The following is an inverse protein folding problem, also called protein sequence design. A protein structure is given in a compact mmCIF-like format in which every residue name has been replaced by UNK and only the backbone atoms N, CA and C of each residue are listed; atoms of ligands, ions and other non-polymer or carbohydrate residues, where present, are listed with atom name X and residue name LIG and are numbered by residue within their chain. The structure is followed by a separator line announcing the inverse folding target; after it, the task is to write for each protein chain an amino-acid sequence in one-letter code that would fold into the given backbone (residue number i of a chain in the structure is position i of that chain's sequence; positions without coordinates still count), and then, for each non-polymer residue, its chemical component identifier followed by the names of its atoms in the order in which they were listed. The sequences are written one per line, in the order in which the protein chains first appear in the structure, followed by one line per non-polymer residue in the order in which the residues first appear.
data_IF_376486913885
#
_entry.id   IF_376486913885
#
_cell.length_a   1.000
_cell.length_b   1.000
_cell.length_c   1.000
_cell.angle_alpha   90.00
_cell.angle_beta   90.00
_cell.angle_gamma   90.00
#
_symmetry.space_group_name_H-M   'P 1'
#
loop_
_entity.id
_entity.type
_entity.pdbx_description
1 polymer ?
#
# COMPACT_ATOMS: atom_id res chain seq x y z
N UNK A 1 29.92 -45.45 7.02
CA UNK A 1 29.41 -44.45 6.68
C UNK A 1 27.99 -44.14 6.38
N UNK A 2 27.40 -43.71 7.49
CA UNK A 2 25.76 -43.35 6.73
C UNK A 2 24.97 -42.79 6.01
N UNK A 3 24.42 -43.05 4.95
CA UNK A 3 23.61 -42.03 4.42
C UNK A 3 22.55 -42.54 4.56
N UNK A 4 21.34 -41.54 5.64
CA UNK A 4 20.18 -41.72 5.17
C UNK A 4 20.03 -40.42 4.39
N UNK A 5 19.31 -41.44 3.13
CA UNK A 5 18.47 -40.36 2.08
C UNK A 5 17.67 -40.23 3.18
N UNK A 6 17.02 -39.22 3.47
CA UNK A 6 15.79 -38.82 4.25
C UNK A 6 15.40 -37.41 2.98
N UNK A 7 14.93 -38.49 1.70
CA UNK A 7 13.62 -38.31 1.18
C UNK A 7 12.57 -36.63 2.17
N UNK A 8 13.29 -35.75 2.27
CA UNK A 8 12.55 -34.56 2.54
C UNK A 8 11.45 -34.50 1.29
N UNK A 9 9.89 -35.17 1.49
CA UNK A 9 9.37 -34.73 1.35
C UNK A 9 8.97 -33.02 1.64
N UNK A 10 8.95 -32.35 0.29
CA UNK A 10 9.03 -31.49 0.27
C UNK A 10 7.73 -30.89 1.63
N UNK A 11 8.07 -29.98 2.20
CA UNK A 11 7.10 -29.27 3.20
C UNK A 11 6.05 -29.21 2.37
N UNK A 12 4.30 -29.79 2.43
CA UNK A 12 3.21 -28.92 2.12
C UNK A 12 3.67 -27.36 1.71
N UNK A 13 3.98 -27.35 0.17
CA UNK A 13 4.40 -25.97 0.18
C UNK A 13 3.88 -24.74 0.75
N UNK A 14 5.05 -23.97 1.13
CA UNK A 14 4.99 -22.70 1.82
C UNK A 14 3.64 -22.23 1.27
N UNK A 15 2.67 -21.43 1.46
CA UNK A 15 1.81 -20.38 0.61
C UNK A 15 2.24 -19.27 -0.20
N UNK A 16 1.92 -19.63 -1.05
CA UNK A 16 2.10 -18.41 -2.44
C UNK A 16 2.59 -17.05 -2.08
N UNK A 17 1.30 -16.99 -1.19
CA UNK A 17 1.09 -15.38 0.03
C UNK A 17 0.97 -15.60 0.89
N UNK A 18 0.91 -14.61 1.88
CA UNK A 18 0.92 -14.48 3.44
C UNK A 18 0.24 -12.78 3.50
N UNK A 19 -0.68 -12.82 4.73
CA UNK A 19 -1.02 -11.49 4.86
C UNK A 19 0.43 -11.56 6.05
N UNK A 20 1.26 -10.22 6.32
CA UNK A 20 2.04 -9.47 7.40
C UNK A 20 1.19 -8.34 8.09
N UNK A 21 2.24 -7.95 9.02
CA UNK A 21 2.03 -6.73 9.40
C UNK A 21 3.47 -6.01 9.32
N UNK A 22 3.38 -4.89 8.92
CA UNK A 22 4.18 -3.93 8.59
C UNK A 22 5.56 -3.16 9.62
N UNK A 23 6.74 -3.80 10.32
CA UNK A 23 7.24 -3.36 10.91
C UNK A 23 8.30 -1.80 10.69
N UNK A 24 8.70 -1.45 9.35
CA UNK A 24 9.46 -0.78 9.00
C UNK A 24 8.48 -0.45 8.02
N UNK A 25 7.85 1.03 8.06
CA UNK A 25 7.25 1.50 6.52
C UNK A 25 8.28 1.97 5.76
N UNK A 26 7.84 2.29 4.41
CA UNK A 26 8.73 2.90 3.30
C UNK A 26 8.80 1.90 1.75
N UNK A 27 9.71 2.24 1.04
CA UNK A 27 10.15 1.06 0.23
C UNK A 27 11.73 1.45 0.17
N UNK A 28 12.03 0.30 0.26
CA UNK A 28 11.94 -0.81 0.48
C UNK A 28 11.34 -1.00 2.27
N UNK A 29 10.45 -1.87 2.31
CA UNK A 29 9.56 -2.40 3.59
C UNK A 29 10.03 -2.82 4.86
N UNK A 30 9.55 -3.08 6.18
CA UNK A 30 9.71 -4.34 6.67
C UNK A 30 8.38 -4.92 7.43
N UNK A 31 8.25 -6.37 7.48
CA UNK A 31 7.32 -7.18 7.52
C UNK A 31 7.20 -8.29 8.12
N UNK A 32 6.39 -8.39 9.72
CA UNK A 32 6.29 -9.47 10.65
C UNK A 32 5.58 -10.26 10.02
N UNK A 33 5.82 -11.89 9.22
CA UNK A 33 5.25 -12.87 9.13
C UNK A 33 5.15 -14.12 10.09
N UNK A 34 5.21 -15.19 9.54
CA UNK A 34 6.36 -16.55 10.38
C UNK A 34 7.26 -15.87 11.03
N UNK A 35 7.97 -14.59 10.36
CA UNK A 35 9.22 -14.59 11.66
C UNK A 35 9.47 -12.78 10.50
N UNK A 36 10.30 -12.36 11.04
CA UNK A 36 10.45 -10.70 10.45
C UNK A 36 11.24 -10.91 8.86
N UNK A 37 10.52 -10.19 8.26
CA UNK A 37 11.19 -10.07 6.66
C UNK A 37 11.69 -8.40 6.24
N UNK A 38 13.10 -8.37 6.03
CA UNK A 38 13.50 -6.51 5.82
C UNK A 38 13.78 -6.52 4.47
N UNK A 39 14.05 -5.34 3.82
CA UNK A 39 14.24 -5.09 2.09
C UNK A 39 13.24 -5.15 1.55
N UNK A 40 12.00 -5.65 2.02
CA UNK A 40 11.14 -6.11 0.79
C UNK A 40 10.23 -4.90 -0.23
N UNK A 41 10.44 -5.02 -1.17
CA UNK A 41 10.17 -4.19 -2.19
C UNK A 41 8.66 -3.88 -2.50
N UNK A 42 7.82 -2.77 -2.38
CA UNK A 42 6.25 -2.36 -2.92
C UNK A 42 6.35 -2.27 -4.15
N UNK A 43 5.35 -3.01 -3.95
CA UNK A 43 4.54 -3.47 -6.25
C UNK A 43 3.06 -2.66 -6.04
N UNK A 44 3.16 -1.84 -6.99
CA UNK A 44 1.64 -1.53 -6.84
C UNK A 44 1.48 -0.90 -8.68
N UNK A 45 -0.13 -0.61 -8.96
CA UNK A 45 0.11 -0.54 -10.43
C UNK A 45 0.70 0.64 -10.86
N UNK A 46 1.44 0.44 -12.53
CA UNK A 46 1.85 1.56 -12.71
C UNK A 46 1.07 2.98 -12.99
N UNK A 47 1.82 4.03 -12.81
CA UNK A 47 1.59 5.46 -12.06
C UNK A 47 0.86 5.51 -10.53
N UNK A 48 1.00 4.68 -9.90
CA UNK A 48 1.00 4.23 -8.64
C UNK A 48 1.80 4.21 -7.57
N UNK A 49 2.25 5.31 -6.52
CA UNK A 49 2.97 4.53 -5.63
C UNK A 49 2.68 5.10 -4.05
N UNK A 50 2.88 3.84 -3.26
CA UNK A 50 2.89 4.05 -2.26
C UNK A 50 3.67 3.29 -1.32
N UNK A 51 3.62 3.70 -0.41
CA UNK A 51 4.66 3.52 1.18
C UNK A 51 4.06 3.16 2.21
N UNK A 52 4.07 1.92 2.77
CA UNK A 52 3.53 1.10 3.76
C UNK A 52 3.91 2.07 5.04
N UNK A 53 3.02 2.24 6.22
CA UNK A 53 3.45 2.62 7.00
C UNK A 53 3.46 1.18 8.12
N UNK A 54 4.37 1.95 9.24
CA UNK A 54 4.24 0.41 10.25
C UNK A 54 3.00 0.36 11.16
N UNK A 55 2.36 -1.22 11.37
CA UNK A 55 1.46 -1.44 11.62
C UNK A 55 0.24 -1.55 10.81
N UNK A 56 0.42 -1.03 9.12
CA UNK A 56 -0.49 -1.78 8.01
C UNK A 56 -0.14 -3.02 7.71
N UNK A 57 -1.54 -3.88 7.45
CA UNK A 57 -1.86 -4.95 7.15
C UNK A 57 -1.15 -5.34 5.56
N UNK A 58 -0.90 -6.21 5.13
CA UNK A 58 0.04 -6.06 3.99
C UNK A 58 -0.18 -7.22 3.10
N UNK A 59 -0.46 -7.96 2.05
CA UNK A 59 -0.28 -8.76 1.46
C UNK A 59 1.54 -9.09 0.93
N UNK A 60 1.80 -9.87 1.34
CA UNK A 60 3.14 -10.59 0.91
C UNK A 60 2.80 -11.47 0.16
N UNK A 61 3.50 -11.18 -1.40
CA UNK A 61 3.88 -12.23 -2.03
C UNK A 61 4.97 -13.04 -2.04
N UNK A 62 5.28 -13.99 -1.76
CA UNK A 62 6.12 -15.33 -1.89
C UNK A 62 6.99 -15.26 -3.21
N UNK A 63 6.87 -14.43 -3.99
CA UNK A 63 7.61 -14.64 -5.29
C UNK A 63 8.88 -15.23 -5.35
N UNK A 64 9.65 -15.57 -6.54
CA UNK A 64 10.24 -17.23 -6.70
C UNK A 64 9.91 -18.55 -6.62
N UNK A 65 10.95 -19.33 -7.39
CA UNK A 65 10.59 -20.50 -7.63
C UNK A 65 10.76 -21.09 -5.91
N UNK A 66 11.69 -20.72 -5.26
CA UNK A 66 11.92 -20.90 -3.87
C UNK A 66 11.37 -19.72 -2.61
N UNK A 67 10.72 -18.83 -3.29
CA UNK A 67 9.85 -17.90 -2.32
C UNK A 67 10.73 -16.62 -2.40
N UNK A 68 12.01 -17.00 -2.91
CA UNK A 68 13.37 -15.96 -2.88
C UNK A 68 13.20 -14.42 -2.73
N UNK A 69 12.29 -13.90 -3.47
CA UNK A 69 12.11 -12.60 -3.91
C UNK A 69 10.60 -11.91 -3.14
N UNK A 70 10.46 -12.25 -1.83
CA UNK A 70 9.07 -11.57 -1.50
C UNK A 70 8.68 -10.34 -2.08
N UNK A 71 7.71 -9.86 -2.28
CA UNK A 71 7.38 -8.59 -2.25
C UNK A 71 5.82 -8.28 -1.90
N UNK A 72 5.69 -7.09 -1.67
CA UNK A 72 4.65 -6.05 -0.89
C UNK A 72 4.09 -5.82 -2.07
N UNK A 73 2.33 -6.28 -1.96
CA UNK A 73 1.21 -6.11 -3.30
C UNK A 73 0.38 -4.89 -3.20
N UNK A 74 0.18 -4.96 -1.75
CA UNK A 74 -1.16 -3.78 -1.12
C UNK A 74 -1.17 -4.15 0.12
N UNK A 75 -2.34 -3.18 0.70
CA UNK A 75 -2.60 -3.62 1.88
C UNK A 75 -4.23 -4.19 1.84
N UNK A 76 -4.75 -4.57 3.06
CA UNK A 76 -5.79 -5.15 3.21
C UNK A 76 -7.19 -4.25 2.99
N UNK A 77 -7.99 -3.94 2.13
CA UNK A 77 -9.05 -2.99 1.89
C UNK A 77 -9.86 -2.47 3.46
N UNK A 78 -9.64 -1.26 3.90
CA UNK A 78 -10.33 -0.66 4.92
C UNK A 78 -12.01 -0.61 4.62
N UNK A 79 -12.71 -0.71 5.45
CA UNK A 79 -14.35 -0.84 5.51
C UNK A 79 -14.46 0.46 5.10
N UNK A 80 -15.32 0.81 3.88
CA UNK A 80 -16.22 1.87 3.59
C UNK A 80 -16.88 1.39 2.48
N UNK A 81 -18.47 2.32 2.30
CA UNK A 81 -19.25 2.21 1.37
C UNK A 81 -18.69 2.99 -0.37
N UNK A 82 -17.84 1.44 -0.82
CA UNK A 82 -17.45 2.00 -2.16
C UNK A 82 -18.93 1.00 -2.94
N UNK A 83 -18.92 1.35 -3.98
CA UNK A 83 -20.08 1.38 -4.73
C UNK A 83 -19.48 0.61 -5.77
N UNK A 84 -20.11 -0.29 -6.59
CA UNK A 84 -19.50 -1.26 -7.81
C UNK A 84 -19.14 -0.11 -8.99
N UNK A 85 -17.42 -0.23 -9.37
CA UNK A 85 -16.83 0.86 -10.00
C UNK A 85 -16.35 2.14 -9.72
N UNK A 86 -16.27 2.19 -8.45
CA UNK A 86 -16.13 3.54 -7.47
C UNK A 86 -14.43 3.00 -6.98
N UNK A 87 -14.27 4.08 -7.17
CA UNK A 87 -11.98 4.00 -6.63
C UNK A 87 -12.24 5.31 -5.45
N UNK A 88 -11.22 4.56 -4.57
CA UNK A 88 -10.74 5.60 -3.38
C UNK A 88 -9.64 5.19 -2.81
N UNK A 89 -8.23 6.61 -3.62
CA UNK A 89 -7.07 6.44 -3.24
C UNK A 89 -6.92 7.54 -1.78
N UNK A 90 -6.58 6.60 -0.57
CA UNK A 90 -6.53 6.99 0.63
C UNK A 90 -5.11 6.66 1.25
N UNK A 91 -4.37 8.00 2.23
CA UNK A 91 -3.31 7.88 2.46
C UNK A 91 -3.05 8.70 3.68
N UNK A 92 -2.89 8.60 5.21
CA UNK A 92 -2.65 9.10 5.85
C UNK A 92 -4.56 9.81 6.22
N UNK A 93 -4.34 11.19 6.78
CA UNK A 93 -5.69 11.90 6.70
C UNK A 93 -6.52 11.98 5.50
N UNK A 94 -5.48 12.00 4.42
CA UNK A 94 -6.46 12.24 2.48
C UNK A 94 -6.53 11.14 2.50
N UNK A 95 -7.45 11.93 1.40
CA UNK A 95 -8.63 10.62 0.76
C UNK A 95 -8.99 11.33 -0.97
N UNK A 96 -8.47 10.70 -1.80
CA UNK A 96 -10.00 11.26 -3.26
C UNK A 96 -10.91 10.32 -3.59
N UNK A 97 -11.86 10.57 -3.75
CA UNK A 97 -12.85 9.34 -3.67
C UNK A 97 -13.60 9.79 -5.23
N UNK A 98 -13.65 8.92 -6.11
CA UNK A 98 -13.73 8.62 -7.91
C UNK A 98 -15.39 7.87 -7.74
N UNK A 99 -16.43 8.49 -8.30
CA UNK A 99 -17.77 7.96 -8.50
C UNK A 99 -18.73 8.99 -9.02
N UNK A 100 -19.69 9.59 -8.89
CA UNK A 100 -20.56 10.33 -9.36
C UNK A 100 -20.01 11.78 -9.34
N UNK A 101 -19.59 11.80 -8.50
CA UNK A 101 -18.98 13.08 -7.47
C UNK A 101 -17.64 12.89 -7.30
N UNK A 102 -16.15 13.69 -8.30
CA UNK A 102 -14.93 14.02 -7.30
C UNK A 102 -15.50 14.58 -6.09
N UNK A 103 -15.03 14.16 -4.56
CA UNK A 103 -14.72 14.28 -3.77
C UNK A 103 -12.67 14.33 -2.85
N UNK A 104 -12.69 15.18 -2.50
CA UNK A 104 -11.98 15.39 -2.12
C UNK A 104 -11.13 16.04 -0.47
N UNK A 105 -10.56 15.02 0.28
CA UNK A 105 -10.83 15.47 1.81
C UNK A 105 -9.07 15.62 2.43
N UNK A 106 -9.46 16.42 2.46
CA UNK A 106 -7.87 17.19 3.65
C UNK A 106 -7.74 18.40 3.08
N UNK A 107 -6.31 19.01 3.18
CA UNK A 107 -5.20 20.32 2.64
C UNK A 107 -5.62 20.01 1.34
N UNK A 108 -5.46 20.63 0.69
CA UNK A 108 -5.50 21.02 -0.92
C UNK A 108 -4.73 22.05 -1.27
N UNK A 109 -3.72 21.94 -2.05
CA UNK A 109 -2.53 22.59 -2.63
C UNK A 109 -2.54 22.99 -4.32
N UNK A 110 -2.47 24.01 -4.96
CA UNK A 110 -2.70 24.22 -6.16
C UNK A 110 -1.41 25.00 -6.49
N UNK A 111 0.05 24.31 -6.93
CA UNK A 111 0.84 24.57 -7.26
C UNK A 111 1.53 25.02 -5.75
N UNK A 112 1.56 24.42 -5.07
CA UNK A 112 2.09 24.81 -3.58
C UNK A 112 1.63 25.72 -2.30
N UNK A 113 0.52 26.30 -3.08
CA UNK A 113 -0.39 27.71 -2.08
C UNK A 113 -1.55 26.70 -2.04
N UNK A 114 -2.16 26.95 -0.82
CA UNK A 114 -3.14 26.58 -0.20
C UNK A 114 -4.63 26.86 -1.07
N UNK A 115 -5.57 25.70 -1.69
CA UNK A 115 -6.42 26.44 -2.31
C UNK A 115 -7.73 27.29 -1.85
N UNK A 116 -7.62 27.55 -0.93
CA UNK A 116 -8.66 28.37 0.31
C UNK A 116 -8.09 30.36 -0.34
N UNK A 117 -6.73 30.08 -0.19
CA UNK A 117 -5.71 31.50 -0.47
C UNK A 117 -6.03 31.67 -1.63
N UNK A 118 -5.92 30.70 -2.65
CA UNK A 118 -6.21 30.83 -4.13
C UNK A 118 -7.40 31.43 -3.95
N UNK A 119 -8.40 30.65 -3.79
CA UNK A 119 -9.57 31.19 -4.26
C UNK A 119 -10.10 33.05 -3.65
N UNK A 120 -9.48 33.06 -2.33
CA UNK A 120 -9.40 33.83 -1.39
C UNK A 120 -8.96 35.28 -2.09
N UNK A 121 -7.58 35.27 -2.63
CA UNK A 121 -6.95 36.25 -4.03
C UNK A 121 -7.59 36.43 -4.92
N UNK A 122 -8.26 35.70 -5.89
CA UNK A 122 -9.49 35.51 -6.89
C UNK A 122 -10.49 36.41 -6.41
N UNK A 123 -11.13 35.94 -5.26
CA UNK A 123 -12.24 36.92 -4.42
C UNK A 123 -12.06 37.95 -4.47
N UNK A 124 -11.22 38.21 -4.24
CA UNK A 124 -10.49 39.97 -3.73
C UNK A 124 -10.38 40.78 -4.65
N UNK A 125 -9.73 40.29 -6.18
CA UNK A 125 -9.72 40.75 -7.18
C UNK A 125 -10.83 40.54 -8.27
N UNK A 126 -11.39 40.24 -7.78
CA UNK A 126 -13.00 40.69 -8.43
C UNK A 126 -14.11 41.23 -7.66
N UNK A 127 -13.38 41.65 -6.59
CA UNK A 127 -14.16 42.62 -5.69
C UNK A 127 -13.89 44.03 -6.22
N UNK A 128 -12.90 44.01 -6.75
CA UNK A 128 -11.88 45.66 -6.55
C UNK A 128 -12.10 46.23 -7.70
#
# INVERSE_FOLDING_TARGET
MWTSERRRGLPAGAAAAELGTVTLGGDPAGVSLGGERRWLTVYGPGGYSWRPTAGDKVLVLKAGAEGESPCILGTVQEGGELGPGEVRLAGGSCAVKLGQRLELDGELYLNGRALYEVVRDIVIDVLS
#
